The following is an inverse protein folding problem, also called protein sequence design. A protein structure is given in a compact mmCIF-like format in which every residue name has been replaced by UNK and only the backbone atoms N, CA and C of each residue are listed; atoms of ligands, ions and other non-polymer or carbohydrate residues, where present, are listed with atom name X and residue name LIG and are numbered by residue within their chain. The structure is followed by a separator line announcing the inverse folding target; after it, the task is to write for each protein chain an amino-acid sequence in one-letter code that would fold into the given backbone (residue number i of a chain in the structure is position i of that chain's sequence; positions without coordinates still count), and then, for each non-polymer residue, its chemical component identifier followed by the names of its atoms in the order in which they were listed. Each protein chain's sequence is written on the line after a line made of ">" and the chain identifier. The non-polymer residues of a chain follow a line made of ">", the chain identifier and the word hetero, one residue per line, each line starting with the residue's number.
data_IF_864059812788
#
_entry.id   IF_864059812788
#
_cell.length_a   1.000
_cell.length_b   1.000
_cell.length_c   1.000
_cell.angle_alpha   90.00
_cell.angle_beta   90.00
_cell.angle_gamma   90.00
#
_symmetry.space_group_name_H-M   'P 1'
#
loop_
_entity.id
_entity.type
_entity.pdbx_description
1 polymer ?
#
# COMPACT_ATOMS: atom_id res chain seq x y z
N UNK A 1 9.88 -16.37 11.55
CA UNK A 1 8.42 -15.44 11.81
C UNK A 1 8.34 -14.25 11.26
N UNK A 2 7.16 -13.92 10.38
CA UNK A 2 7.17 -12.98 9.65
C UNK A 2 7.23 -11.24 10.36
N UNK A 3 7.75 -10.49 9.47
CA UNK A 3 8.14 -9.28 9.98
C UNK A 3 7.65 -8.44 9.41
N UNK A 4 5.90 -7.87 9.98
CA UNK A 4 5.16 -7.12 9.17
C UNK A 4 5.63 -5.50 9.22
N UNK A 5 5.78 -4.28 7.88
CA UNK A 5 6.28 -3.18 8.27
C UNK A 5 5.21 -2.30 7.75
N UNK A 6 4.91 -1.26 8.07
CA UNK A 6 4.21 -0.43 7.57
C UNK A 6 4.22 0.37 6.11
N UNK A 7 3.31 0.24 5.89
CA UNK A 7 3.62 1.10 4.09
C UNK A 7 3.90 2.55 4.39
N UNK A 8 3.19 3.00 5.01
CA UNK A 8 3.71 4.63 5.49
C UNK A 8 3.44 4.77 6.80
N UNK A 9 4.55 5.30 7.66
CA UNK A 9 4.30 6.07 9.29
C UNK A 9 2.98 6.03 9.47
N UNK A 10 2.22 6.66 8.88
CA UNK A 10 0.79 7.67 8.92
C UNK A 10 -0.51 6.74 7.94
N UNK A 11 -1.37 7.03 7.92
CA UNK A 11 -2.45 6.39 7.04
C UNK A 11 -2.43 7.54 5.83
N UNK A 12 -2.40 6.74 4.75
CA UNK A 12 -2.13 7.67 3.62
C UNK A 12 -3.60 8.04 2.71
N UNK A 13 -3.41 8.82 2.79
CA UNK A 13 -5.13 9.53 1.93
C UNK A 13 -4.54 9.38 0.31
N UNK A 14 -5.63 8.94 -0.81
CA UNK A 14 -5.54 8.56 -2.16
C UNK A 14 -6.63 9.76 -2.51
N UNK A 15 -6.12 10.46 -3.68
CA UNK A 15 -7.10 11.41 -4.37
C UNK A 15 -7.07 11.03 -6.12
N UNK A 16 -8.13 11.26 -6.44
CA UNK A 16 -8.34 10.96 -8.05
C UNK A 16 -7.25 12.13 -8.73
N UNK A 17 -7.75 12.39 -10.16
CA UNK A 17 -6.68 13.16 -11.36
C UNK A 17 -7.45 14.67 -10.99
N UNK A 18 -8.32 14.76 -10.56
CA UNK A 18 -8.93 16.56 -10.18
C UNK A 18 -8.13 16.90 -8.85
N UNK A 19 -8.36 15.90 -8.32
CA UNK A 19 -7.46 15.88 -6.99
C UNK A 19 -7.90 16.23 -5.62
N UNK A 20 -9.82 15.74 -6.29
CA UNK A 20 -10.65 15.28 -4.68
C UNK A 20 -10.02 14.24 -4.02
N UNK A 21 -10.81 13.82 -2.85
CA UNK A 21 -9.97 12.54 -2.21
C UNK A 21 -10.96 11.41 -3.18
N UNK A 22 -10.06 10.24 -2.94
CA UNK A 22 -10.48 8.78 -3.76
C UNK A 22 -11.74 8.66 -2.86
N UNK A 23 -13.01 8.93 -2.88
CA UNK A 23 -13.99 8.35 -2.35
C UNK A 23 -14.48 6.88 -3.25
N UNK A 24 -14.77 6.20 -1.84
CA UNK A 24 -15.29 4.63 -2.14
C UNK A 24 -14.31 3.42 -3.58
N UNK A 25 -13.28 3.97 -3.36
CA UNK A 25 -12.28 4.02 -4.55
C UNK A 25 -11.46 2.26 -3.72
N UNK A 26 -10.79 1.69 -4.11
CA UNK A 26 -10.34 0.48 -3.78
C UNK A 26 -8.82 0.30 -4.14
N UNK A 27 -8.27 -0.52 -3.06
CA UNK A 27 -6.23 -0.55 -3.10
C UNK A 27 -6.41 -2.11 -3.29
N UNK A 28 -5.38 -2.82 -4.31
CA UNK A 28 -5.46 -4.24 -4.64
C UNK A 28 -4.12 -3.97 -4.56
N UNK A 29 -3.84 -5.17 -4.24
CA UNK A 29 -2.20 -5.75 -3.43
C UNK A 29 -1.78 -6.88 -4.43
N UNK A 30 -0.92 -6.50 -4.70
CA UNK A 30 -0.22 -8.16 -5.66
C UNK A 30 1.56 -8.42 -5.47
N UNK A 31 1.83 -9.50 -5.97
CA UNK A 31 3.33 -9.61 -5.56
C UNK A 31 3.81 -8.97 -6.75
N UNK A 32 5.08 -8.07 -6.77
CA UNK A 32 5.56 -7.65 -7.68
C UNK A 32 6.03 -7.91 -8.74
N UNK A 33 5.70 -7.79 -10.16
CA UNK A 33 5.95 -8.01 -11.29
C UNK A 33 4.81 -8.93 -11.73
N UNK A 34 4.07 -9.48 -10.89
CA UNK A 34 2.99 -10.27 -11.06
C UNK A 34 1.25 -10.17 -10.72
N UNK A 35 0.35 -11.30 -10.82
CA UNK A 35 -1.14 -10.69 -10.90
C UNK A 35 -1.00 -11.64 -9.31
N UNK A 36 -0.37 -12.16 -9.05
CA UNK A 36 -0.73 -12.75 -7.24
C UNK A 36 -1.25 -11.84 -6.24
N UNK A 37 -2.33 -12.44 -5.91
CA UNK A 37 -2.61 -11.49 -4.86
C UNK A 37 -2.02 -11.79 -3.87
N UNK A 38 -2.04 -10.14 -2.93
CA UNK A 38 -0.47 -10.43 -1.76
C UNK A 38 -1.82 -10.30 -0.83
N UNK A 39 -1.54 -10.71 0.21
CA UNK A 39 -2.51 -10.62 1.69
C UNK A 39 -1.64 -9.42 2.81
N UNK A 40 -2.65 -8.03 2.73
CA UNK A 40 -2.32 -7.19 4.28
C UNK A 40 -2.63 -7.46 4.92
N UNK A 41 -2.01 -6.46 6.29
CA UNK A 41 -2.17 -6.50 7.58
C UNK A 41 -2.76 -5.36 8.26
N UNK A 42 -3.43 -4.82 8.96
CA UNK A 42 -3.44 -3.32 9.68
C UNK A 42 -2.55 -3.01 10.96
N UNK A 43 -1.85 -3.78 11.03
CA UNK A 43 -0.69 -3.82 12.55
C UNK A 43 0.13 -4.61 11.88
N UNK A 44 1.44 -4.38 12.98
CA UNK A 44 2.73 -5.28 13.17
C UNK A 44 2.76 -6.30 13.20
N UNK A 45 1.45 -6.90 14.53
CA UNK A 45 1.07 -8.29 14.97
C UNK A 45 0.74 -9.00 13.32
N UNK A 46 0.06 -8.83 12.53
CA UNK A 46 -0.11 -9.70 11.47
C UNK A 46 -1.93 -9.74 11.47
N UNK A 47 -2.39 -9.03 12.03
CA UNK A 47 -4.02 -8.64 11.39
C UNK A 47 -4.40 -8.65 10.85
N UNK A 48 -4.94 -9.76 9.80
CA UNK A 48 -5.02 -10.00 8.08
C UNK A 48 -6.43 -8.85 8.04
N UNK A 49 -6.37 -8.27 6.72
CA UNK A 49 -7.17 -7.14 6.02
C UNK A 49 -7.54 -8.17 4.48
N UNK A 50 -6.79 -8.98 4.21
CA UNK A 50 -7.28 -9.36 3.00
C UNK A 50 -6.43 -8.61 1.62
N UNK A 51 -6.44 -8.92 0.77
CA UNK A 51 -5.75 -8.64 -0.55
C UNK A 51 -6.51 -7.48 -1.10
N UNK A 52 -7.11 -6.52 -0.47
CA UNK A 52 -7.57 -5.26 -1.31
C UNK A 52 -8.67 -4.65 -0.13
N UNK A 53 -8.65 -3.08 -0.17
CA UNK A 53 -8.94 -2.53 0.98
C UNK A 53 -9.67 -1.36 0.38
N UNK A 54 -11.29 -1.00 0.67
CA UNK A 54 -11.86 0.15 0.56
C UNK A 54 -11.41 1.68 0.78
N UNK A 55 -11.75 2.61 0.11
CA UNK A 55 -11.50 3.88 1.11
C UNK A 55 -12.43 4.75 1.33
N UNK A 56 -12.42 5.41 2.43
CA UNK A 56 -13.31 5.82 3.41
C UNK A 56 -13.79 7.78 2.13
N UNK A 57 -14.91 8.09 3.26
CA UNK A 57 -15.25 9.33 2.08
C UNK A 57 -14.17 10.33 2.32
N UNK A 58 -12.98 10.15 2.87
CA UNK A 58 -12.16 10.97 2.79
C UNK A 58 -10.32 10.44 2.35
N UNK A 59 -11.13 9.31 1.65
CA UNK A 59 -10.12 8.71 0.67
C UNK A 59 -8.50 8.10 1.96
N UNK A 60 -9.13 7.83 3.07
CA UNK A 60 -8.25 6.72 3.80
C UNK A 60 -8.69 5.21 3.77
N UNK A 61 -7.46 4.25 3.82
CA UNK A 61 -7.83 3.07 4.20
C UNK A 61 -8.98 2.66 5.19
N UNK A 62 -10.05 1.84 5.22
CA UNK A 62 -11.07 1.95 6.52
C UNK A 62 -11.02 0.41 6.72
N UNK A 63 -11.08 0.08 7.52
CA UNK A 63 -11.43 -1.45 8.39
C UNK A 63 -12.09 -0.95 9.72
N UNK A 64 -13.79 -1.73 9.69
CA UNK A 64 -14.79 -1.84 10.89
C UNK A 64 -14.85 -0.07 11.24
N UNK A 65 -15.16 1.09 10.14
CA UNK A 65 -15.09 2.44 10.27
C UNK A 65 -14.02 2.73 11.19
N UNK A 66 -12.87 2.70 11.16
CA UNK A 66 -11.81 3.20 11.44
C UNK A 66 -10.55 3.35 10.90
N UNK A 67 -10.10 4.67 10.06
CA UNK A 67 -8.50 4.83 9.57
C UNK A 67 -7.39 4.00 10.09
N UNK A 68 -6.81 3.33 8.93
CA UNK A 68 -6.19 2.41 9.65
C UNK A 68 -4.71 2.89 8.84
N UNK A 69 -3.71 1.86 9.30
CA UNK A 69 -2.48 2.22 8.74
C UNK A 69 -2.42 0.54 7.70
N UNK A 70 -1.41 0.73 6.67
CA UNK A 70 -1.42 -0.53 6.35
C UNK A 70 -0.11 -1.55 6.33
N UNK A 71 -0.06 -2.26 6.32
CA UNK A 71 0.99 -3.40 6.93
C UNK A 71 1.09 -4.30 5.74
N UNK A 72 2.39 -4.80 5.39
CA UNK A 72 2.73 -5.59 4.71
C UNK A 72 3.88 -6.28 5.06
N UNK A 73 4.09 -8.06 4.61
CA UNK A 73 5.61 -8.34 4.91
C UNK A 73 6.75 -8.21 4.35
N UNK A 74 7.65 -7.85 5.46
CA UNK A 74 8.79 -7.20 5.10
C UNK A 74 9.26 -8.11 3.84
N UNK A 75 9.20 -9.30 3.60
CA UNK A 75 10.21 -10.35 2.84
C UNK A 75 9.70 -10.38 1.26
N UNK A 76 8.57 -9.32 0.95
CA UNK A 76 7.64 -9.43 -0.34
C UNK A 76 8.17 -8.36 -0.75
N UNK A 77 8.27 -8.16 -1.80
CA UNK A 77 7.94 -7.07 -3.27
C UNK A 77 6.54 -6.71 -3.02
N UNK A 78 5.93 -5.70 -3.62
CA UNK A 78 4.84 -5.11 -3.67
C UNK A 78 4.19 -4.42 -5.04
N UNK A 79 3.68 -4.62 -6.01
CA UNK A 79 2.62 -3.99 -6.36
C UNK A 79 1.09 -3.53 -6.49
N UNK A 80 0.99 -2.23 -5.94
CA UNK A 80 -0.37 -1.89 -5.88
C UNK A 80 -1.02 -1.03 -7.34
N UNK A 81 -2.17 -1.66 -7.36
CA UNK A 81 -3.36 -0.82 -8.11
C UNK A 81 -4.50 -0.46 -7.28
N UNK A 82 -4.45 0.86 -7.25
CA UNK A 82 -5.84 2.04 -6.93
C UNK A 82 -6.72 2.08 -8.28
N UNK A 83 -7.69 1.69 -7.57
CA UNK A 83 -9.36 2.18 -8.79
C UNK A 83 -9.81 2.86 -7.81
N UNK A 84 -11.18 3.56 -8.95
CA UNK A 84 -12.16 5.02 -8.66
C UNK A 84 -12.73 3.89 -7.95
N UNK A 85 -13.73 4.80 -7.63
CA UNK A 85 -15.76 3.83 -7.04
C UNK A 85 -15.96 2.99 -8.28
N UNK A 86 -16.02 3.28 -9.20
CA UNK A 86 -16.64 2.49 -10.60
C UNK A 86 -15.63 1.48 -11.32
N UNK A 87 -14.76 0.95 -10.57
CA UNK A 87 -13.87 -0.16 -10.81
C UNK A 87 -12.55 0.33 -11.90
N UNK A 88 -12.68 1.27 -12.15
CA UNK A 88 -11.30 2.27 -13.40
C UNK A 88 -9.87 2.32 -12.91
N UNK A 89 -9.18 1.87 -13.36
CA UNK A 89 -7.81 2.10 -12.68
C UNK A 89 -7.14 3.43 -12.90
N UNK A 90 -7.04 3.91 -11.50
CA UNK A 90 -6.20 5.27 -11.54
C UNK A 90 -5.22 5.65 -11.46
N UNK A 91 -4.63 4.61 -10.96
CA UNK A 91 -2.65 4.21 -11.00
C UNK A 91 -2.49 2.73 -10.69
N UNK A 92 -1.29 2.50 -11.10
CA UNK A 92 -0.62 1.23 -10.83
C UNK A 92 0.75 1.15 -10.10
N UNK A 93 1.12 1.01 -9.43
CA UNK A 93 2.68 1.27 -9.15
C UNK A 93 3.36 -0.54 -8.59
N UNK A 94 4.34 -1.02 -10.06
CA UNK A 94 4.90 -1.98 -9.18
C UNK A 94 6.52 -1.87 -8.95
N UNK A 95 7.03 -3.26 -9.16
CA UNK A 95 8.32 -3.01 -8.51
C UNK A 95 8.74 -2.54 -7.37
N UNK A 96 8.11 -2.24 -6.35
CA UNK A 96 8.07 -1.94 -5.39
C UNK A 96 8.69 -2.59 -3.92
N UNK A 97 10.25 -2.79 -4.10
CA UNK A 97 11.07 -3.35 -3.58
C UNK A 97 10.64 -3.92 -1.97
N UNK A 98 11.07 -5.18 -1.52
CA UNK A 98 10.49 -5.32 -0.11
C UNK A 98 11.02 -5.00 0.90
N UNK A 99 12.60 -4.12 0.69
CA UNK A 99 13.50 -3.16 1.68
C UNK A 99 13.96 -2.06 0.69
N UNK A 100 13.84 -1.08 1.17
CA UNK A 100 14.73 0.12 0.52
C UNK A 100 16.07 -0.38 0.50
N UNK A 101 16.25 0.00 -0.94
CA UNK A 101 17.50 -0.26 -1.56
C UNK A 101 18.18 1.08 -1.18
N UNK A 102 18.85 1.98 -0.16
CA UNK A 102 19.89 2.88 0.04
C UNK A 102 20.90 2.51 -1.01
N UNK A 103 21.28 3.22 -1.59
CA UNK A 103 22.78 3.27 -2.86
C UNK A 103 23.75 3.30 -1.64
N UNK A 104 24.26 2.50 -0.58
CA UNK A 104 25.33 2.26 0.16
C UNK A 104 26.69 3.08 -0.84
N UNK A 105 26.72 3.30 -2.19
CA UNK A 105 27.90 3.88 -2.94
C UNK A 105 27.32 5.58 -2.58
N UNK A 106 26.35 5.89 -2.20
CA UNK A 106 26.08 7.36 -2.55
C UNK A 106 26.54 7.86 -1.08
N UNK A 107 26.77 7.39 0.48
CA UNK A 107 27.25 7.78 1.33
C UNK A 107 29.04 7.99 1.11
N UNK A 108 29.66 7.04 -0.04
CA UNK A 108 30.71 7.33 -0.65
C UNK A 108 31.38 8.25 -1.28
N UNK A 109 30.43 9.31 -1.42
CA UNK A 109 30.80 10.18 -1.91
C UNK A 109 30.76 11.84 -0.90
N UNK A 110 30.56 11.67 0.14
CA UNK A 110 30.89 12.56 1.07
C UNK A 110 31.96 12.56 1.44
N UNK A 111 32.76 11.64 1.65
CA UNK A 111 34.45 11.68 2.20
C UNK A 111 35.46 12.39 1.13
#
# INVERSE_FOLDING_TARGET
>A
MATYIPLDNTPVQFFDSAGDPLVGGSLEFYEAGTTTAMDLFSDDAGTSIGTSITLNSLGYPESGGNTIGLFRDQSKALKLVIKDSAGATVLTMDDIPATAAFDSTSSAKLD
#
